data_IF_770159960121
#
_entry.id   IF_770159960121
#
_cell.length_a   1.000
_cell.length_b   1.000
_cell.length_c   1.000
_cell.angle_alpha   90.00
_cell.angle_beta   90.00
_cell.angle_gamma   90.00
#
_symmetry.space_group_name_H-M   'P 1'
#
loop_
_entity.id
_entity.type
_entity.pdbx_description
1 polymer ?
#
# COMPACT_ATOMS: atom_id res chain seq x y z
N UNK A 1 -4.73 -14.32 -19.52
CA UNK A 1 -3.40 -13.88 -19.85
C UNK A 1 -2.86 -13.48 -18.03
N UNK A 2 -1.80 -13.97 -17.92
CA UNK A 2 -1.45 -14.12 -16.75
C UNK A 2 -0.88 -12.62 -16.43
N UNK A 3 0.03 -12.54 -14.82
CA UNK A 3 0.18 -11.34 -14.49
C UNK A 3 1.61 -11.29 -14.98
N UNK A 4 2.32 -11.99 -15.10
CA UNK A 4 3.71 -12.25 -15.54
C UNK A 4 3.32 -11.93 -17.80
N UNK A 5 2.39 -12.10 -18.27
CA UNK A 5 1.76 -11.68 -19.49
C UNK A 5 1.71 -9.91 -19.65
N UNK A 6 0.67 -9.54 -19.28
CA UNK A 6 0.30 -8.17 -18.97
C UNK A 6 2.05 -7.72 -18.46
N UNK A 7 2.72 -8.29 -17.46
CA UNK A 7 4.21 -7.13 -17.25
C UNK A 7 4.59 -7.28 -18.32
N UNK A 8 5.06 -8.22 -19.26
CA UNK A 8 5.49 -8.38 -20.69
C UNK A 8 5.47 -7.36 -21.53
N UNK A 9 3.64 -7.38 -22.00
CA UNK A 9 3.07 -6.22 -22.78
C UNK A 9 3.66 -5.01 -22.33
N UNK A 10 3.47 -4.63 -20.88
CA UNK A 10 3.60 -3.58 -20.80
C UNK A 10 5.64 -3.22 -20.72
N UNK A 11 6.22 -3.84 -20.28
CA UNK A 11 7.44 -3.98 -20.40
C UNK A 11 7.73 -3.67 -21.92
N UNK A 12 7.30 -4.13 -23.02
CA UNK A 12 7.31 -3.86 -24.52
C UNK A 12 7.21 -2.51 -25.03
N UNK A 13 5.85 -2.40 -24.19
CA UNK A 13 6.02 -0.91 -24.86
C UNK A 13 6.63 0.52 -23.89
N UNK A 14 6.96 0.08 -22.72
CA UNK A 14 7.82 0.87 -22.02
C UNK A 14 9.61 0.64 -22.42
N UNK A 15 9.67 -0.24 -23.36
CA UNK A 15 11.27 -0.52 -23.74
C UNK A 15 11.90 -0.75 -22.48
N UNK A 16 11.97 -1.53 -21.65
CA UNK A 16 11.93 -2.08 -20.42
C UNK A 16 12.59 -3.19 -21.14
N UNK A 17 14.19 -3.71 -20.29
CA UNK A 17 14.80 -5.03 -20.66
C UNK A 17 14.52 -5.63 -19.66
N UNK A 18 14.28 -5.29 -18.32
CA UNK A 18 14.59 -6.51 -17.35
C UNK A 18 13.87 -5.39 -15.89
N UNK A 19 13.29 -6.29 -15.31
CA UNK A 19 12.27 -5.90 -14.10
C UNK A 19 12.94 -6.73 -13.25
N UNK A 20 13.14 -6.34 -12.35
CA UNK A 20 14.01 -6.84 -10.39
C UNK A 20 12.88 -6.45 -9.68
N UNK A 21 12.50 -7.24 -8.87
CA UNK A 21 11.66 -7.63 -7.76
C UNK A 21 12.25 -8.64 -6.33
N UNK A 22 11.92 -7.12 -5.36
CA UNK A 22 12.44 -8.21 -4.51
C UNK A 22 11.28 -8.35 -3.42
N UNK A 23 11.20 -9.69 -2.34
CA UNK A 23 10.12 -9.53 -1.46
C UNK A 23 9.43 -8.44 -1.20
N UNK A 24 8.33 -8.55 -1.66
CA UNK A 24 7.19 -7.54 -1.35
C UNK A 24 5.86 -7.52 -2.15
N UNK A 25 5.14 -6.61 -2.04
CA UNK A 25 3.69 -6.25 -2.31
C UNK A 25 4.00 -6.57 -4.06
N UNK A 26 5.00 -5.86 -4.84
CA UNK A 26 4.80 -6.09 -6.05
C UNK A 26 5.30 -7.74 -6.91
N UNK A 27 6.13 -8.58 -5.46
CA UNK A 27 6.09 -10.02 -5.87
C UNK A 27 4.72 -10.77 -5.57
N UNK A 28 4.46 -10.64 -4.39
CA UNK A 28 3.15 -11.48 -3.83
C UNK A 28 1.89 -11.00 -5.00
N UNK A 29 2.14 -9.29 -5.49
CA UNK A 29 0.84 -9.25 -6.77
C UNK A 29 1.11 -10.14 -8.08
N UNK A 30 2.42 -10.26 -8.10
CA UNK A 30 2.85 -11.11 -9.48
C UNK A 30 2.26 -12.37 -9.21
N UNK A 31 2.81 -13.01 -8.42
CA UNK A 31 3.10 -14.88 -8.32
C UNK A 31 2.42 -15.22 -7.35
N UNK A 32 1.38 -14.40 -6.11
CA UNK A 32 1.11 -14.91 -4.80
C UNK A 32 1.16 -15.57 -4.05
N UNK A 33 3.05 -15.63 -4.37
CA UNK A 33 3.78 -16.33 -3.16
C UNK A 33 4.30 -14.80 -1.99
N UNK A 34 4.93 -15.01 -0.83
CA UNK A 34 5.28 -13.88 0.05
C UNK A 34 6.50 -14.88 0.40
N UNK A 35 8.17 -14.81 -0.07
CA UNK A 35 9.09 -15.56 0.25
C UNK A 35 9.20 -14.92 1.45
N UNK A 36 9.94 -15.45 2.93
CA UNK A 36 10.87 -14.86 3.66
C UNK A 36 12.18 -14.08 3.23
N UNK A 37 11.96 -12.44 3.47
CA UNK A 37 13.36 -11.56 2.91
C UNK A 37 13.61 -11.17 4.58
N UNK A 38 14.95 -11.26 4.45
CA UNK A 38 15.70 -10.74 5.21
C UNK A 38 16.92 -10.17 4.85
N UNK A 39 18.44 -10.15 5.09
CA UNK A 39 19.12 -9.47 4.38
C UNK A 39 19.81 -10.34 3.42
N UNK A 40 19.70 -11.19 2.96
CA UNK A 40 19.73 -12.11 1.53
C UNK A 40 19.11 -12.36 0.45
N UNK A 41 19.89 -11.79 -0.66
CA UNK A 41 19.60 -11.28 -1.86
C UNK A 41 18.60 -12.47 -2.29
N UNK A 42 17.02 -12.24 -2.67
CA UNK A 42 16.19 -12.60 -3.01
C UNK A 42 15.41 -11.41 -4.38
N UNK A 43 15.65 -11.58 -5.30
CA UNK A 43 14.98 -10.89 -6.65
C UNK A 43 14.48 -12.19 -7.36
N UNK A 44 13.13 -11.81 -7.68
CA UNK A 44 12.35 -12.05 -9.33
C UNK A 44 13.16 -11.29 -10.28
N UNK A 45 13.61 -11.57 -10.67
CA UNK A 45 14.30 -11.12 -12.66
C UNK A 45 13.35 -11.46 -13.56
N UNK A 46 12.45 -10.26 -14.31
CA UNK A 46 11.53 -10.88 -15.32
C UNK A 46 12.31 -9.92 -16.55
N UNK A 47 12.49 -10.81 -17.59
CA UNK A 47 12.74 -10.34 -18.78
C UNK A 47 11.95 -11.10 -20.06
N UNK A 48 11.71 -10.42 -21.30
CA UNK A 48 10.69 -10.73 -22.32
C UNK A 48 10.36 -11.94 -22.64
N UNK A 49 11.74 -12.75 -22.35
CA UNK A 49 11.71 -14.54 -22.86
C UNK A 49 11.51 -14.95 -21.55
N UNK A 50 11.92 -14.62 -20.56
CA UNK A 50 12.59 -15.45 -19.13
C UNK A 50 11.60 -14.63 -17.69
N UNK A 51 11.74 -15.47 -16.81
CA UNK A 51 11.45 -15.25 -15.46
C UNK A 51 12.25 -16.46 -14.41
N UNK A 52 12.67 -15.79 -13.90
CA UNK A 52 13.51 -16.42 -12.35
C UNK A 52 14.02 -15.61 -11.84
N UNK A 53 14.10 -16.68 -10.51
CA UNK A 53 14.64 -15.88 -9.00
C UNK A 53 15.86 -16.07 -8.76
N UNK A 54 17.15 -15.30 -8.35
CA UNK A 54 18.33 -14.85 -7.51
C UNK A 54 17.54 -15.53 -6.31
N UNK A 55 17.74 -16.67 -5.61
CA UNK A 55 17.05 -17.09 -4.75
C UNK A 55 18.36 -17.76 -3.72
N UNK A 56 18.33 -17.45 -1.80
CA UNK A 56 19.38 -18.06 -1.16
C UNK A 56 18.97 -19.70 -1.06
N UNK A 57 19.78 -20.33 -1.23
CA UNK A 57 19.50 -22.20 -1.15
C UNK A 57 18.82 -22.51 0.55
N UNK A 58 18.74 -21.72 1.01
CA UNK A 58 18.31 -21.67 2.35
C UNK A 58 16.41 -21.69 2.36
N UNK A 59 16.46 -20.76 1.09
CA UNK A 59 14.77 -20.60 1.17
C UNK A 59 14.36 -21.70 -0.49
N UNK A 60 15.46 -22.11 -0.96
CA UNK A 60 14.65 -22.51 -2.48
C UNK A 60 13.91 -23.76 -2.36
N UNK A 61 13.36 -24.62 -1.27
CA UNK A 61 13.25 -25.79 -1.09
C UNK A 61 11.52 -25.41 -0.84
N UNK A 62 11.39 -24.02 0.11
CA UNK A 62 10.60 -24.15 0.83
C UNK A 62 9.47 -22.85 -0.14
N UNK A 63 10.64 -22.05 -1.22
CA UNK A 63 9.72 -21.32 -2.12
C UNK A 63 9.07 -22.03 -3.64
N UNK A 64 9.94 -23.45 -3.85
CA UNK A 64 10.09 -24.39 -4.39
C UNK A 64 8.28 -25.34 -4.45
N UNK A 65 7.86 -24.71 -3.02
CA UNK A 65 6.36 -25.42 -3.02
C UNK A 65 5.31 -24.85 -3.79
N UNK A 66 5.79 -23.54 -4.09
CA UNK A 66 4.97 -22.12 -4.63
C UNK A 66 4.42 -22.15 -5.75
N UNK A 67 5.99 -22.31 -6.01
CA UNK A 67 6.19 -22.35 -8.21
C UNK A 67 6.83 -22.94 -8.46
N UNK A 68 6.95 -23.32 -9.70
CA UNK A 68 7.69 -23.91 -10.66
C UNK A 68 8.77 -22.98 -11.09
N UNK A 69 9.08 -21.62 -10.79
CA UNK A 69 10.43 -20.88 -11.40
C UNK A 69 11.16 -21.83 -11.50
N UNK A 70 12.04 -20.89 -12.48
CA UNK A 70 13.71 -21.48 -12.30
C UNK A 70 14.98 -20.63 -10.93
N UNK A 71 15.51 -21.53 -10.37
CA UNK A 71 16.23 -20.60 -8.90
C UNK A 71 17.65 -20.81 -9.71
N UNK A 72 18.22 -19.68 -9.31
CA UNK A 72 19.60 -19.56 -9.70
C UNK A 72 19.83 -19.37 -8.13
N UNK A 73 20.24 -20.51 -7.38
CA UNK A 73 20.68 -20.40 -5.63
C UNK A 73 22.58 -20.17 -5.66
N UNK A 74 22.31 -19.58 -4.18
CA UNK A 74 23.27 -19.40 -3.89
C UNK A 74 23.73 -18.89 -2.34
N UNK A 75 24.52 -19.53 -1.91
CA UNK A 75 25.03 -19.86 -0.36
C UNK A 75 25.78 -18.72 0.29
N UNK A 76 25.50 -18.94 1.75
CA UNK A 76 26.58 -17.65 2.57
C UNK A 76 27.91 -17.32 2.51
N UNK A 77 28.22 -18.79 1.82
CA UNK A 77 29.61 -18.88 1.70
C UNK A 77 30.06 -18.43 0.33
N UNK A 78 29.56 -18.31 -0.96
CA UNK A 78 29.72 -17.92 -2.24
C UNK A 78 28.89 -16.39 -2.50
N UNK A 79 28.48 -16.08 -1.91
CA UNK A 79 27.40 -14.82 -2.00
C UNK A 79 26.38 -15.15 -3.11
N UNK A 80 25.71 -13.47 -3.76
CA UNK A 80 25.25 -13.85 -4.64
C UNK A 80 25.85 -13.56 -6.31
N UNK A 81 26.67 -13.16 -6.24
CA UNK A 81 27.21 -12.22 -7.10
C UNK A 81 26.95 -13.04 -8.39
N UNK A 82 27.77 -14.67 -8.33
CA UNK A 82 27.77 -15.35 -9.57
C UNK A 82 26.68 -16.11 -9.69
N UNK A 83 25.52 -16.45 -8.75
CA UNK A 83 24.45 -16.62 -9.40
C UNK A 83 23.75 -15.46 -9.84
N UNK A 84 23.96 -14.46 -9.86
CA UNK A 84 23.18 -13.44 -10.42
C UNK A 84 23.69 -13.22 -11.94
N UNK A 85 24.99 -12.99 -11.77
CA UNK A 85 25.52 -13.24 -13.49
C UNK A 85 24.85 -14.20 -14.11
N UNK A 86 24.82 -15.43 -13.13
CA UNK A 86 24.31 -16.80 -14.58
C UNK A 86 22.66 -16.13 -14.78
N UNK A 87 22.10 -15.83 -13.83
CA UNK A 87 20.61 -15.36 -14.31
C UNK A 87 20.65 -14.41 -15.45
N UNK A 88 21.42 -13.31 -15.38
CA UNK A 88 21.90 -12.37 -16.43
C UNK A 88 21.83 -12.95 -17.40
N UNK A 89 22.96 -13.93 -17.55
CA UNK A 89 23.28 -14.62 -18.87
C UNK A 89 22.07 -15.57 -19.06
N UNK A 90 21.51 -15.95 -18.66
CA UNK A 90 20.34 -16.76 -19.05
C UNK A 90 19.16 -16.61 -19.72
N UNK A 91 19.27 -15.03 -18.66
CA UNK A 91 17.58 -14.27 -19.06
C UNK A 91 18.48 -13.39 -20.13
N UNK A 92 19.46 -13.48 -20.58
CA UNK A 92 19.35 -12.35 -22.03
C UNK A 92 19.56 -11.15 -21.57
N UNK A 93 19.64 -10.80 -20.32
CA UNK A 93 19.62 -9.29 -19.20
C UNK A 93 21.33 -8.74 -19.25
N UNK A 94 22.42 -9.52 -20.03
CA UNK A 94 23.86 -9.20 -19.67
C UNK A 94 24.17 -7.66 -20.53
N UNK A 95 23.03 -7.29 -21.37
CA UNK A 95 23.71 -5.76 -22.16
C UNK A 95 22.18 -5.25 -22.29
N UNK A 96 21.84 -5.29 -20.74
CA UNK A 96 19.93 -4.65 -20.58
C UNK A 96 20.79 -3.01 -20.82
N UNK A 97 19.42 -1.98 -21.77
CA UNK A 97 19.70 -0.52 -21.52
C UNK A 97 18.98 0.11 -20.45
N UNK A 98 17.68 -0.89 -20.27
CA UNK A 98 16.56 -0.51 -19.31
C UNK A 98 16.09 -1.44 -18.23
N UNK A 99 16.33 -0.82 -17.19
CA UNK A 99 16.31 -1.40 -16.19
C UNK A 99 15.10 -1.05 -15.39
N UNK A 100 14.06 -1.65 -14.98
CA UNK A 100 12.86 -1.39 -13.37
C UNK A 100 13.82 -2.14 -12.25
N UNK A 101 13.68 -1.36 -11.14
CA UNK A 101 13.68 -1.86 -10.01
C UNK A 101 12.77 -1.95 -9.04
N UNK A 102 12.27 -2.21 -7.95
CA UNK A 102 11.25 -2.37 -7.18
C UNK A 102 11.61 -1.45 -5.79
N UNK A 103 11.06 -0.28 -6.03
CA UNK A 103 11.37 0.44 -5.15
C UNK A 103 11.26 0.78 -3.42
N UNK A 104 10.92 -0.53 -3.22
CA UNK A 104 10.56 -0.96 -1.97
C UNK A 104 10.82 -2.32 -1.44
N UNK A 105 12.07 -2.94 -2.29
CA UNK A 105 13.19 -3.58 -1.83
C UNK A 105 14.10 -2.56 -1.10
N UNK A 106 15.57 -3.90 -0.93
CA UNK A 106 16.31 -3.24 0.14
C UNK A 106 17.27 -2.72 -0.74
N UNK A 107 17.69 -1.47 -0.33
CA UNK A 107 19.42 -0.57 -1.08
C UNK A 107 19.80 -1.81 -1.43
N UNK A 108 20.72 -2.29 -0.71
CA UNK A 108 21.74 -3.35 -1.46
C UNK A 108 21.44 -4.46 -2.78
N UNK A 109 19.86 -4.58 -2.86
CA UNK A 109 19.50 -5.50 -3.71
C UNK A 109 19.57 -4.76 -4.73
N UNK A 110 18.84 -3.30 -4.61
CA UNK A 110 19.35 -2.66 -5.61
C UNK A 110 20.86 -2.44 -6.10
N UNK A 111 21.57 -1.90 -5.53
CA UNK A 111 23.33 -2.34 -5.85
C UNK A 111 23.56 -3.39 -6.44
N UNK A 112 23.32 -4.53 -6.20
CA UNK A 112 23.46 -6.09 -6.73
C UNK A 112 23.48 -5.72 -8.22
N UNK A 113 21.95 -5.16 -8.51
CA UNK A 113 21.37 -5.70 -10.01
C UNK A 113 21.91 -3.86 -10.40
N UNK A 114 22.48 -3.07 -10.10
CA UNK A 114 23.18 -1.60 -10.74
C UNK A 114 24.36 -1.86 -11.00
N UNK A 115 25.37 -2.38 -9.97
CA UNK A 115 26.97 -2.59 -10.25
C UNK A 115 26.54 -3.99 -10.99
N UNK A 116 26.02 -4.61 -11.25
CA UNK A 116 25.66 -5.83 -12.48
C UNK A 116 25.55 -5.16 -13.74
N UNK A 117 24.96 -4.20 -14.09
CA UNK A 117 24.35 -3.24 -14.95
C UNK A 117 24.43 -1.76 -14.77
N UNK A 118 26.10 -1.22 -14.80
CA UNK A 118 26.23 -0.17 -14.72
C UNK A 118 25.66 1.24 -15.81
N UNK A 119 25.40 0.51 -16.74
CA UNK A 119 25.12 1.68 -18.30
C UNK A 119 23.64 1.56 -18.61
N UNK A 120 22.59 0.69 -17.33
CA UNK A 120 21.43 0.32 -17.58
C UNK A 120 21.14 1.36 -17.60
N UNK A 121 19.69 2.40 -17.90
CA UNK A 121 18.76 3.19 -17.28
C UNK A 121 17.98 2.65 -16.28
N UNK A 122 18.18 3.31 -15.07
CA UNK A 122 17.27 2.54 -13.86
C UNK A 122 15.82 3.89 -14.24
N UNK A 123 14.89 2.81 -13.86
CA UNK A 123 13.94 3.53 -13.52
C UNK A 123 13.09 2.68 -12.33
N UNK A 124 11.82 3.11 -11.67
CA UNK A 124 11.22 2.07 -10.87
C UNK A 124 9.91 1.69 -11.35
N UNK A 125 8.95 1.23 -10.54
CA UNK A 125 7.88 0.05 -10.95
C UNK A 125 6.43 0.99 -11.52
N UNK A 126 6.73 2.42 -11.29
CA UNK A 126 5.43 3.12 -11.29
C UNK A 126 4.76 2.99 -12.97
N UNK A 127 5.38 2.54 -14.13
CA UNK A 127 5.18 2.83 -15.33
C UNK A 127 5.29 0.53 -15.72
N UNK A 128 5.23 0.12 -14.88
CA UNK A 128 5.40 -1.56 -15.20
C UNK A 128 4.26 -1.80 -14.48
N UNK A 129 5.08 -2.86 -13.28
CA UNK A 129 4.09 -3.43 -12.01
C UNK A 129 2.90 -2.29 -11.37
N UNK A 130 3.77 -1.74 -11.09
CA UNK A 130 3.06 -0.92 -10.03
C UNK A 130 2.16 -0.28 -10.77
N UNK A 131 2.21 0.23 -12.02
CA UNK A 131 0.97 0.83 -13.07
C UNK A 131 -0.15 -0.38 -12.97
N UNK A 132 -0.07 -1.77 -13.11
CA UNK A 132 -0.64 -3.05 -13.35
C UNK A 132 -2.07 -3.02 -12.16
N UNK A 133 -0.89 -2.72 -10.71
CA UNK A 133 -1.28 -2.95 -9.76
C UNK A 133 -2.62 -1.87 -9.17
N UNK A 134 -2.51 -0.57 -10.00
CA UNK A 134 -3.19 0.37 -9.55
C UNK A 134 -4.45 -0.10 -10.27
N UNK A 135 -4.74 -1.05 -10.83
CA UNK A 135 -5.86 -1.27 -11.49
C UNK A 135 -6.57 -2.52 -11.26
N UNK A 136 -7.59 -2.88 -10.13
CA UNK A 136 -7.67 -3.79 -9.66
C UNK A 136 -8.47 -4.72 -10.37
N UNK A 137 -8.21 -6.05 -10.48
CA UNK A 137 -9.60 -6.85 -10.89
C UNK A 137 -10.49 -7.16 -10.44
N UNK A 138 -11.50 -8.08 -10.92
CA UNK A 138 -12.58 -8.31 -10.19
C UNK A 138 -12.70 -8.89 -8.70
N UNK A 139 -11.49 -9.93 -8.21
CA UNK A 139 -10.72 -10.96 -7.58
C UNK A 139 -10.53 -10.14 -6.51
N UNK A 140 -9.62 -9.17 -6.72
CA UNK A 140 -8.81 -7.83 -6.09
C UNK A 140 -10.23 -6.99 -5.49
N UNK A 141 -10.60 -6.76 -6.46
CA UNK A 141 -12.17 -5.60 -5.89
C UNK A 141 -12.94 -6.59 -4.95
N UNK A 142 -13.14 -8.02 -4.69
CA UNK A 142 -14.22 -8.67 -4.04
C UNK A 142 -13.18 -8.59 -2.41
N UNK A 143 -12.24 -8.79 -2.70
CA UNK A 143 -11.08 -9.06 -1.07
C UNK A 143 -11.07 -7.76 -0.07
N UNK A 144 -10.92 -6.63 -1.61
CA UNK A 144 -11.05 -5.52 -0.74
C UNK A 144 -12.59 -5.33 -0.22
N UNK A 145 -13.31 -4.95 -0.84
CA UNK A 145 -14.77 -5.03 0.04
C UNK A 145 -15.07 -5.46 1.09
N UNK A 146 -14.75 -7.25 1.12
CA UNK A 146 -14.61 -7.75 2.37
C UNK A 146 -14.40 -7.49 3.40
N UNK A 147 -12.72 -6.48 2.96
CA UNK A 147 -11.80 -5.91 3.96
C UNK A 147 -12.62 -4.60 4.99
N UNK A 148 -13.08 -3.85 3.87
CA UNK A 148 -13.75 -2.90 4.19
C UNK A 148 -15.22 -2.69 4.63
N UNK A 149 -15.76 -4.15 4.67
CA UNK A 149 -16.88 -4.06 5.41
C UNK A 149 -16.70 -5.38 6.80
N UNK A 150 -15.47 -5.91 6.91
CA UNK A 150 -14.88 -6.15 8.19
C UNK A 150 -14.59 -4.92 8.76
N UNK A 151 -13.83 -3.73 8.27
CA UNK A 151 -13.54 -2.34 9.02
C UNK A 151 -14.82 -1.90 9.08
N UNK A 152 -15.47 -2.05 8.50
CA UNK A 152 -17.08 -1.20 9.10
C UNK A 152 -17.48 -1.83 10.92
N UNK A 153 -17.34 -3.19 10.63
CA UNK A 153 -18.18 -3.47 11.48
C UNK A 153 -17.29 -3.40 12.83
N UNK A 154 -15.49 -3.31 12.54
CA UNK A 154 -15.03 -3.45 13.96
C UNK A 154 -15.02 -1.62 14.41
N UNK A 155 -15.41 -0.76 13.44
CA UNK A 155 -15.47 0.38 13.55
C UNK A 155 -17.09 0.78 14.46
N UNK A 156 -17.85 -0.14 14.26
CA UNK A 156 -19.37 -0.09 14.78
C UNK A 156 -19.20 -0.28 15.91
N UNK A 157 -18.67 -1.70 16.51
CA UNK A 157 -18.02 -2.40 17.73
C UNK A 157 -17.91 -0.85 18.78
N UNK A 158 -16.72 -0.24 18.09
CA UNK A 158 -15.71 0.68 19.01
C UNK A 158 -16.70 1.56 19.71
N UNK A 159 -17.97 2.46 18.29
CA UNK A 159 -19.07 3.41 18.07
C UNK A 159 -20.18 2.60 19.71
N UNK A 160 -20.42 1.55 19.64
CA UNK A 160 -21.43 1.07 20.43
C UNK A 160 -20.47 0.81 22.19
N UNK A 161 -19.71 0.33 21.65
CA UNK A 161 -19.30 0.36 23.50
C UNK A 161 -18.27 1.58 24.25
N UNK A 162 -17.68 2.44 22.92
CA UNK A 162 -16.64 3.60 23.80
C UNK A 162 -17.64 4.33 24.75
N UNK A 163 -17.09 4.67 25.88
CA UNK A 163 -17.45 5.29 27.02
C UNK A 163 -16.65 6.55 27.19
N UNK A 164 -17.40 7.46 28.04
CA UNK A 164 -16.15 8.91 29.09
C UNK A 164 -15.19 7.83 30.06
N UNK A 165 -14.60 7.70 29.98
CA UNK A 165 -13.37 7.28 30.87
C UNK A 165 -12.74 6.08 30.44
N UNK A 166 -12.87 5.52 29.77
CA UNK A 166 -12.15 4.82 28.62
C UNK A 166 -10.64 5.50 28.25
N UNK A 167 -9.78 4.49 28.27
CA UNK A 167 -8.90 5.04 27.22
C UNK A 167 -8.52 4.85 26.20
N UNK A 168 -7.95 5.56 25.12
CA UNK A 168 -7.42 5.62 23.94
C UNK A 168 -7.36 4.16 23.52
N UNK A 169 -6.49 3.10 24.64
CA UNK A 169 -5.65 1.89 24.09
C UNK A 169 -7.25 0.76 24.63
N UNK A 170 -8.16 1.29 25.02
CA UNK A 170 -8.89 0.41 25.54
C UNK A 170 -10.11 0.16 24.02
N UNK A 171 -10.11 1.98 23.88
CA UNK A 171 -11.08 1.72 22.41
C UNK A 171 -10.40 0.98 21.41
N UNK A 172 -9.09 1.20 20.97
CA UNK A 172 -8.25 0.25 20.25
C UNK A 172 -8.27 -1.27 19.99
N UNK A 173 -8.30 -2.00 21.32
CA UNK A 173 -8.69 -3.53 21.37
C UNK A 173 -9.92 -3.70 21.46
N UNK A 174 -11.04 -2.97 21.73
CA UNK A 174 -12.22 -3.44 21.11
C UNK A 174 -12.42 -3.54 19.53
N UNK A 175 -11.21 -2.61 18.67
CA UNK A 175 -11.09 -3.02 17.46
C UNK A 175 -10.41 -4.21 16.93
N UNK A 176 -9.40 -3.76 17.81
CA UNK A 176 -8.50 -5.57 17.45
C UNK A 176 -9.21 -6.41 17.61
N UNK A 177 -9.66 -6.77 18.70
CA UNK A 177 -10.50 -8.26 19.07
C UNK A 177 -11.98 -8.07 18.11
N UNK A 178 -12.55 -7.41 17.71
CA UNK A 178 -13.35 -7.12 16.55
C UNK A 178 -13.22 -7.45 15.33
N UNK A 179 -11.79 -7.11 14.92
CA UNK A 179 -11.10 -7.48 13.53
C UNK A 179 -10.57 -9.25 13.52
N UNK A 180 -10.17 -9.35 15.19
CA UNK A 180 -9.96 -10.81 15.29
C UNK A 180 -10.81 -12.23 15.25
N UNK A 181 -12.18 -11.41 15.73
CA UNK A 181 -13.13 -12.32 15.64
C UNK A 181 -13.90 -12.72 14.38
N UNK A 182 -13.53 -11.92 13.40
CA UNK A 182 -13.51 -11.72 12.11
C UNK A 182 -12.69 -12.84 10.96
N UNK A 183 -11.42 -13.17 11.99
CA UNK A 183 -10.37 -13.84 11.26
C UNK A 183 -10.07 -12.80 10.10
N UNK A 184 -9.68 -11.88 10.30
CA UNK A 184 -9.21 -10.39 9.59
C UNK A 184 -7.53 -10.13 10.77
N UNK A 185 -6.39 -9.96 10.16
CA UNK A 185 -5.64 -9.20 11.20
C UNK A 185 -5.50 -7.88 11.35
N UNK A 186 -5.43 -7.36 12.88
CA UNK A 186 -5.45 -5.96 12.99
C UNK A 186 -3.92 -5.47 12.10
N UNK A 187 -4.18 -4.64 11.58
CA UNK A 187 -2.77 -3.92 10.98
C UNK A 187 -2.10 -2.57 11.57
N UNK A 188 -3.65 -1.56 11.61
CA UNK A 188 -3.03 -0.48 12.63
C UNK A 188 -4.75 0.19 13.46
N UNK A 189 -4.28 0.71 14.48
CA UNK A 189 -5.79 0.95 14.91
C UNK A 189 -5.05 2.72 15.62
N UNK A 190 -5.54 4.21 15.10
CA UNK A 190 -5.10 5.01 15.84
C UNK A 190 -6.51 5.71 16.51
N UNK A 191 -6.31 5.83 17.89
CA UNK A 191 -7.22 6.34 18.67
C UNK A 191 -6.70 7.87 18.81
N UNK A 192 -7.50 8.70 18.35
CA UNK A 192 -7.18 10.06 18.94
C UNK A 192 -8.18 11.16 19.64
N UNK A 193 -7.99 10.66 21.24
CA UNK A 193 -8.85 11.86 21.81
C UNK A 193 -8.73 13.18 21.93
N UNK A 194 -9.44 14.40 21.78
CA UNK A 194 -9.83 15.91 22.20
C UNK A 194 -8.67 16.19 21.44
N UNK A 195 -7.48 17.36 22.18
CA UNK A 195 -6.12 17.12 20.99
C UNK A 195 -5.30 16.85 20.53
N UNK A 196 -5.14 15.01 21.05
CA UNK A 196 -4.47 13.74 20.07
C UNK A 196 -5.00 14.04 18.67
N UNK A 197 -6.44 14.13 18.10
CA UNK A 197 -7.34 14.04 16.58
C UNK A 197 -6.40 15.04 16.03
N UNK A 198 -5.75 16.23 16.27
CA UNK A 198 -4.73 17.23 15.71
C UNK A 198 -3.25 16.25 14.85
N UNK A 199 -2.81 14.86 15.23
CA UNK A 199 -1.82 14.69 14.64
C UNK A 199 -2.38 13.35 13.83
N UNK A 200 -1.91 13.51 12.90
CA UNK A 200 -2.59 11.99 11.75
C UNK A 200 -2.21 10.78 11.93
N UNK A 201 -0.76 10.68 12.40
CA UNK A 201 0.21 9.88 13.06
C UNK A 201 -0.15 9.25 14.75
N UNK A 202 -0.83 9.86 14.93
CA UNK A 202 -1.22 10.33 16.62
C UNK A 202 -0.63 8.32 17.53
N UNK A 203 0.14 8.28 18.72
CA UNK A 203 0.17 6.95 19.28
C UNK A 203 -0.55 6.74 20.04
N UNK A 204 -1.65 6.02 19.83
CA UNK A 204 -2.56 5.13 20.55
C UNK A 204 -2.13 4.89 21.88
N UNK A 205 -2.58 6.07 23.06
CA UNK A 205 -2.32 5.82 24.28
C UNK A 205 -3.04 5.72 25.65
N UNK A 206 -2.65 6.13 26.38
CA UNK A 206 -3.34 5.98 27.72
C UNK A 206 -4.40 7.48 28.62
N UNK A 207 -4.26 8.17 27.01
CA UNK A 207 -5.16 9.58 27.79
C UNK A 207 -6.68 8.61 27.85
N UNK A 208 -7.46 9.53 28.70
CA UNK A 208 -8.93 9.25 29.25
C UNK A 208 -9.71 9.91 28.35
N UNK A 209 -10.73 9.37 27.54
CA UNK A 209 -11.59 9.81 26.88
C UNK A 209 -12.34 11.03 27.93
N UNK A 210 -13.35 12.02 27.61
CA UNK A 210 -13.82 13.05 28.61
C UNK A 210 -15.12 13.64 27.89
N UNK A 211 -15.95 13.86 28.65
CA UNK A 211 -17.21 14.40 27.77
C UNK A 211 -16.61 15.76 27.38
N UNK A 212 -17.16 15.91 26.14
CA UNK A 212 -16.53 16.92 25.12
C UNK A 212 -15.56 17.04 24.11
N UNK A 213 -15.24 15.41 24.47
CA UNK A 213 -14.01 15.39 23.35
C UNK A 213 -14.58 14.91 21.85
N UNK A 214 -13.84 15.30 20.90
CA UNK A 214 -14.23 14.84 19.32
C UNK A 214 -12.96 13.33 19.43
N UNK A 215 -13.48 12.39 18.88
CA UNK A 215 -12.73 11.07 19.07
C UNK A 215 -12.06 11.08 17.79
N UNK A 216 -10.91 10.71 16.94
CA UNK A 216 -10.96 10.29 15.47
C UNK A 216 -10.28 9.17 15.96
N UNK A 217 -10.76 7.94 15.25
CA UNK A 217 -11.11 6.49 15.14
C UNK A 217 -10.62 6.55 13.46
N UNK A 218 -9.28 6.02 13.50
CA UNK A 218 -8.83 5.61 12.04
C UNK A 218 -8.19 4.06 12.19
N UNK A 219 -8.50 3.39 11.50
CA UNK A 219 -8.42 1.87 11.71
C UNK A 219 -8.11 1.22 10.39
N UNK A 220 -7.92 0.40 10.10
CA UNK A 220 -7.41 -1.15 8.75
C UNK A 220 -7.35 -2.19 9.48
N UNK A 221 -7.10 -3.52 8.85
CA UNK A 221 -7.51 -4.42 9.12
C UNK A 221 -7.02 -5.04 7.91
N UNK A 222 -6.36 -6.55 7.81
CA UNK A 222 -5.98 -7.52 6.17
C UNK A 222 -6.23 -8.61 6.38
N UNK A 223 -6.85 -9.28 5.45
CA UNK A 223 -7.00 -10.52 4.99
C UNK A 223 -7.02 -10.97 3.78
N UNK A 224 -5.96 -11.98 3.44
CA UNK A 224 -6.19 -12.70 1.95
C UNK A 224 -5.18 -12.30 1.19
N UNK A 225 -4.03 -11.38 1.73
CA UNK A 225 -3.31 -10.64 1.52
C UNK A 225 -3.72 -8.97 1.19
N UNK A 226 -5.10 -8.27 1.15
CA UNK A 226 -5.13 -7.58 1.02
C UNK A 226 -5.95 -6.26 2.12
N UNK A 227 -5.91 -4.99 2.28
CA UNK A 227 -5.92 -4.46 3.16
C UNK A 227 -7.58 -3.40 3.31
N UNK A 228 -7.56 -2.98 4.70
CA UNK A 228 -8.79 -2.22 4.55
C UNK A 228 -8.12 -0.85 5.29
N UNK A 229 -8.52 0.50 5.16
CA UNK A 229 -8.35 2.12 5.83
C UNK A 229 -9.30 2.49 6.04
N UNK A 230 -9.98 3.09 7.03
CA UNK A 230 -11.45 4.16 7.25
C UNK A 230 -10.83 4.71 8.43
N UNK A 231 -10.99 5.93 8.21
CA UNK A 231 -11.41 6.90 9.39
C UNK A 231 -12.77 7.41 9.57
N UNK A 232 -12.62 7.71 10.98
CA UNK A 232 -14.45 7.76 11.43
C UNK A 232 -13.97 8.86 12.87
N UNK A 233 -15.31 9.33 12.64
CA UNK A 233 -14.96 10.30 14.03
C UNK A 233 -16.29 9.86 14.87
N UNK A 234 -15.89 9.86 16.28
CA UNK A 234 -16.95 10.48 17.23
C UNK A 234 -17.21 11.37 18.57
N UNK A 235 -18.30 11.54 19.15
CA UNK A 235 -17.88 12.80 20.32
C UNK A 235 -18.66 12.14 21.62
N UNK A 236 -17.83 12.42 22.50
CA UNK A 236 -18.50 12.14 24.08
C UNK A 236 -19.17 13.09 24.76
N UNK A 237 -20.75 12.80 24.57
CA UNK A 237 -21.29 13.49 24.58
C UNK A 237 -21.75 14.86 24.06
N UNK A 238 -21.00 16.58 24.37
CA UNK A 238 -21.51 17.53 24.23
C UNK A 238 -20.40 17.55 23.08
N UNK A 239 -20.64 17.86 21.69
CA UNK A 239 -19.67 18.32 20.80
C UNK A 239 -18.85 19.55 20.85
N UNK A 240 -17.58 19.52 21.21
CA UNK A 240 -16.31 20.64 21.30
C UNK A 240 -17.18 22.47 19.89
N UNK A 241 -16.91 22.93 20.76
CA UNK A 241 -17.46 23.67 20.16
C UNK A 241 -16.27 24.16 18.54
N UNK A 242 -16.91 24.18 17.55
CA UNK A 242 -16.95 24.48 16.12
C UNK A 242 -16.81 23.00 15.12
N UNK A 243 -16.42 22.09 16.31
CA UNK A 243 -17.34 21.08 15.76
C UNK A 243 -17.90 20.48 14.31
N UNK A 244 -19.10 20.84 14.69
CA UNK A 244 -20.29 20.02 13.64
C UNK A 244 -20.19 21.05 12.23
N UNK A 245 -19.64 22.45 12.55
CA UNK A 245 -19.38 22.69 11.41
C UNK A 245 -18.39 22.46 10.51
N UNK A 246 -17.03 22.19 10.83
CA UNK A 246 -15.62 21.30 10.44
C UNK A 246 -16.40 20.20 10.14
N UNK A 247 -17.07 19.56 10.83
CA UNK A 247 -17.07 18.40 10.41
C UNK A 247 -17.87 18.14 9.09
N UNK A 248 -19.01 19.14 8.80
CA UNK A 248 -19.71 18.88 7.74
C UNK A 248 -18.82 19.58 6.13
N UNK A 249 -18.08 20.50 6.69
CA UNK A 249 -17.06 21.06 5.62
C UNK A 249 -16.29 19.65 5.02
N UNK A 250 -15.82 18.91 5.94
CA UNK A 250 -14.99 17.66 5.83
C UNK A 250 -15.51 16.67 4.79
N UNK A 251 -16.94 16.40 5.37
CA UNK A 251 -17.88 15.51 4.64
C UNK A 251 -18.31 16.22 3.39
N UNK A 252 -18.32 17.66 3.13
CA UNK A 252 -18.88 18.04 1.86
C UNK A 252 -17.19 17.89 0.87
N UNK A 253 -16.07 17.85 1.44
CA UNK A 253 -14.82 17.69 0.51
C UNK A 253 -14.69 16.54 0.48
N UNK A 254 -15.30 15.01 1.17
CA UNK A 254 -15.29 13.66 0.62
C UNK A 254 -16.20 13.65 -0.41
N UNK A 255 -17.67 13.93 -0.44
CA UNK A 255 -18.50 13.87 -1.34
C UNK A 255 -17.90 14.83 -2.69
N UNK A 256 -17.57 15.88 -2.65
CA UNK A 256 -16.92 16.60 -3.62
C UNK A 256 -15.50 15.94 -4.51
N UNK A 257 -14.73 15.05 -3.69
CA UNK A 257 -13.55 13.89 -4.40
C UNK A 257 -14.27 12.97 -5.06
N UNK A 258 -15.29 12.41 -4.17
CA UNK A 258 -15.76 10.92 -4.98
C UNK A 258 -16.57 11.56 -6.02
N UNK A 259 -17.14 13.05 -6.06
CA UNK A 259 -17.97 12.94 -7.40
C UNK A 259 -16.91 13.72 -8.22
N UNK A 260 -15.74 13.63 -8.27
CA UNK A 260 -14.80 14.33 -9.38
C UNK A 260 -14.17 12.79 -9.60
N UNK A 261 -13.80 12.10 -9.13
CA UNK A 261 -13.45 10.69 -9.04
C UNK A 261 -13.96 9.87 -10.07
N UNK A 262 -13.46 9.45 -11.52
CA UNK A 262 -14.54 9.31 -12.40
C UNK A 262 -12.70 8.44 -13.62
N UNK A 263 -13.25 7.41 -14.32
CA UNK A 263 -12.19 7.01 -15.34
C UNK A 263 -11.94 8.26 -16.21
N UNK A 264 -10.59 8.20 -16.38
CA UNK A 264 -10.16 9.42 -17.81
C UNK A 264 -9.81 10.30 -16.76
N UNK A 265 -10.27 10.58 -15.65
CA UNK A 265 -9.56 12.18 -14.78
C UNK A 265 -8.11 11.99 -14.41
N UNK A 266 -7.52 13.14 -14.18
CA UNK A 266 -6.39 12.74 -13.18
C UNK A 266 -6.60 12.93 -11.61
N UNK A 267 -5.46 12.69 -11.46
CA UNK A 267 -6.13 12.28 -9.58
C UNK A 267 -5.70 13.76 -8.78
N UNK A 268 -4.86 14.56 -9.75
CA UNK A 268 -5.15 15.94 -9.38
C UNK A 268 -6.43 16.45 -8.97
N UNK A 269 -7.04 15.97 -9.92
CA UNK A 269 -8.66 16.80 -9.89
C UNK A 269 -9.62 16.27 -8.91
N UNK A 270 -8.88 15.30 -8.51
CA UNK A 270 -10.06 14.95 -7.20
C UNK A 270 -9.34 15.67 -5.74
N UNK A 271 -7.92 15.88 -6.17
CA UNK A 271 -7.57 16.60 -4.88
C UNK A 271 -7.92 17.78 -5.33
N UNK A 272 -7.84 18.29 -6.10
CA UNK A 272 -8.66 19.99 -5.84
C UNK A 272 -9.67 19.98 -5.86
N UNK A 273 -11.09 19.43 -6.35
CA UNK A 273 -12.05 19.29 -5.66
C UNK A 273 -12.20 19.10 -4.11
N UNK A 274 -11.87 18.23 -3.44
CA UNK A 274 -11.82 18.27 -1.80
C UNK A 274 -11.29 19.28 -1.01
N UNK A 275 -9.91 19.86 -1.69
CA UNK A 275 -9.11 20.89 -1.34
C UNK A 275 -9.68 22.08 -1.25
N UNK A 276 -10.47 22.59 -2.81
CA UNK A 276 -11.18 23.74 -2.97
C UNK A 276 -12.34 23.87 -1.78
N UNK A 277 -13.13 23.05 -1.47
CA UNK A 277 -14.55 23.38 -0.53
C UNK A 277 -13.58 23.30 0.85
N UNK A 278 -12.74 22.92 1.62
CA UNK A 278 -12.00 23.11 2.38
C UNK A 278 -11.32 24.66 2.40
N UNK A 279 -10.76 24.77 1.50
CA UNK A 279 -10.41 26.60 1.31
C UNK A 279 -11.35 27.51 1.11
N UNK A 280 -12.19 27.25 0.55
CA UNK A 280 -13.38 28.41 0.34
C UNK A 280 -14.19 28.25 1.61
N UNK A 281 -14.03 27.29 2.48
CA UNK A 281 -14.69 27.47 3.81
C UNK A 281 -13.53 28.14 5.03
N UNK A 282 -12.06 28.30 4.20
CA UNK A 282 -11.33 28.67 4.99
C UNK A 282 -10.42 28.12 5.98
N UNK A 283 -10.34 26.61 5.83
CA UNK A 283 -9.52 25.96 6.54
C UNK A 283 -8.65 25.41 5.60
N UNK A 284 -8.21 26.13 4.64
CA UNK A 284 -7.30 25.64 3.50
C UNK A 284 -5.88 25.53 4.50
N UNK A 285 -5.17 26.15 5.14
CA UNK A 285 -4.11 26.27 5.90
C UNK A 285 -3.55 25.08 7.12
N UNK A 286 -5.23 23.94 7.22
CA UNK A 286 -5.20 23.25 8.01
C UNK A 286 -4.96 22.01 6.97
N UNK A 287 -5.23 21.97 5.77
CA UNK A 287 -5.29 20.18 5.41
C UNK A 287 -3.64 20.35 4.11
N UNK A 288 -2.94 20.44 4.94
CA UNK A 288 -1.30 20.09 4.90
C UNK A 288 -0.87 18.73 4.43
N UNK A 289 -1.91 17.92 4.36
CA UNK A 289 -1.67 16.08 3.63
C UNK A 289 -2.24 15.98 2.09
N UNK A 290 -2.20 15.26 1.90
CA UNK A 290 -2.78 14.96 0.33
C UNK A 290 -4.47 14.49 0.94
N UNK A 291 -5.10 14.51 -0.34
CA UNK A 291 -6.88 13.89 0.22
C UNK A 291 -6.76 12.54 -0.08
N UNK A 292 -5.81 11.38 -0.27
CA UNK A 292 -6.07 10.44 -0.46
C UNK A 292 -4.75 9.63 -1.26
N UNK A 293 -5.01 8.35 -1.10
CA UNK A 293 -3.93 7.37 -1.76
C UNK A 293 -4.72 6.29 -2.49
N UNK A 294 -4.23 5.19 -3.00
CA UNK A 294 -4.83 3.91 -3.70
C UNK A 294 -4.49 2.80 -2.40
N UNK A 295 -4.93 1.84 -2.42
CA UNK A 295 -4.87 0.69 -1.43
C UNK A 295 -5.40 -0.38 -1.92
N UNK A 296 -4.46 -1.56 -1.55
CA UNK A 296 -4.92 -3.33 -2.52
C UNK A 296 -4.01 -3.60 -1.18
N UNK A 297 -2.82 -4.59 -1.79
CA UNK A 297 -1.97 -5.15 -0.67
C UNK A 297 -1.58 -4.73 0.01
N UNK A 298 -0.93 -3.64 0.12
CA UNK A 298 -0.33 -2.15 0.83
C UNK A 298 -1.59 -1.02 1.10
N UNK A 299 -1.34 -0.49 2.59
CA UNK A 299 -2.54 -0.06 2.80
C UNK A 299 -1.96 1.42 2.17
N UNK A 300 -0.98 1.81 2.02
CA UNK A 300 -0.49 2.99 0.53
C UNK A 300 0.16 2.23 0.00
N UNK A 301 -0.60 2.93 -1.33
CA UNK A 301 -0.11 2.12 -2.77
C UNK A 301 -1.01 3.58 -3.69
N UNK A 302 0.32 3.20 -5.47
CA UNK A 302 -0.30 4.53 -6.07
C UNK A 302 -2.04 4.30 -6.17
N UNK A 303 -2.48 4.75 -6.94
CA UNK A 303 -2.70 6.16 -6.99
C UNK A 303 -2.11 7.10 -6.06
N UNK A 304 -1.49 8.42 -5.82
CA UNK A 304 -1.54 9.24 -4.97
C UNK A 304 -2.77 10.39 -5.10
N UNK A 305 -3.55 10.79 -4.56
CA UNK A 305 -4.44 11.83 -4.64
C UNK A 305 -3.72 13.34 -4.03
N UNK A 306 -3.19 13.77 -4.84
CA UNK A 306 -2.13 15.08 -4.42
C UNK A 306 -2.70 16.10 -5.77
N UNK A 307 -2.33 17.52 -5.40
CA UNK A 307 -2.33 18.51 -5.99
C UNK A 307 -1.33 18.59 -7.49
N UNK A 308 -0.17 17.69 -7.08
CA UNK A 308 0.72 17.64 -8.37
C UNK A 308 0.11 16.10 -9.04
N UNK A 309 -0.35 15.21 -9.14
CA UNK A 309 -0.71 13.84 -9.60
C UNK A 309 -1.18 13.90 -11.07
N UNK A 310 -0.32 13.54 -11.87
CA UNK A 310 -0.47 13.57 -13.53
C UNK A 310 -1.35 12.18 -13.64
N UNK A 311 -1.58 11.26 -12.56
CA UNK A 311 -2.19 9.88 -12.82
C UNK A 311 -3.25 10.28 -13.58
N UNK A 312 -2.84 9.47 -14.75
CA UNK A 312 -5.28 9.09 -14.64
C UNK A 312 -5.79 8.12 -14.22
N UNK A 313 -7.25 8.66 -13.54
CA UNK A 313 -7.86 7.09 -13.07
C UNK A 313 -8.16 6.52 -14.02
N UNK A 314 -8.08 4.75 -14.34
CA UNK A 314 -8.80 4.17 -14.87
C UNK A 314 -9.61 2.52 -13.94
N UNK A 315 -10.45 1.88 -14.82
CA UNK A 315 -10.66 1.33 -14.06
C UNK A 315 -10.15 -0.23 -14.00
#
# INVERSE_FOLDING_TARGET
>A
MSRLDQLRETMAEEGVDLVAIGPGAHLAWLLDIRPHGDERHLLLCVTQSYEGFLMPSLEAESTAQQTDLPFHTWGDADGPDKAFAELLHISGAMDAKSIVLDETMRADFAGLVQDALPDAKRQFTATTVGALRMRKDADEYVKLKRNALSADTAMKAAWFAMKTGMTETQVADIIRDSFASQDVKPLFAIIGAGGNGAFPHHHTGETVLKNGDAVVMDIGGGKDGYSSDITRMAVMGTPPKGFIEVHAIVEAAVQAAMAAARPGVKAHVVDDAARGVIMDAGYGEYFMHRTGHGMGIEIHETPYITASSQTVLEE
#
